data_IF_979741025905
#
_entry.id   IF_979741025905
#
_cell.length_a   1.000
_cell.length_b   1.000
_cell.length_c   1.000
_cell.angle_alpha   90.00
_cell.angle_beta   90.00
_cell.angle_gamma   90.00
#
_symmetry.space_group_name_H-M   'P 1'
#
loop_
_entity.id
_entity.type
_entity.pdbx_description
1 polymer ?
#
# COMPACT_ATOMS: atom_id res chain seq x y z
N UNK A 1 -3.32 4.83 -47.44
CA UNK A 1 -2.02 5.62 -47.00
C UNK A 1 -2.67 7.23 -46.81
N UNK A 2 -2.12 7.56 -45.51
CA UNK A 2 -1.51 7.08 -44.01
C UNK A 2 -1.91 7.18 -42.96
N UNK A 3 -1.79 6.52 -42.11
CA UNK A 3 -1.94 6.57 -40.36
C UNK A 3 -2.71 7.53 -39.57
N UNK A 4 -3.53 6.77 -38.87
CA UNK A 4 -4.20 7.65 -37.11
C UNK A 4 -3.18 7.71 -36.63
N UNK A 5 -3.43 8.82 -35.67
CA UNK A 5 -2.86 9.40 -34.50
C UNK A 5 -4.20 10.02 -33.85
N UNK A 6 -4.34 9.29 -32.91
CA UNK A 6 -5.60 9.82 -31.83
C UNK A 6 -5.00 9.92 -30.65
N UNK A 7 -5.22 11.08 -29.81
CA UNK A 7 -4.08 12.23 -28.29
C UNK A 7 -4.86 10.98 -27.17
N UNK A 8 -5.31 9.73 -26.83
CA UNK A 8 -5.36 8.81 -25.95
C UNK A 8 -4.51 8.70 -24.78
N UNK A 9 -3.85 9.34 -23.61
CA UNK A 9 -4.89 10.22 -22.97
C UNK A 9 -3.98 11.19 -22.72
N UNK A 10 -4.20 12.04 -21.14
CA UNK A 10 -3.82 12.16 -19.82
C UNK A 10 -4.82 12.70 -18.89
N UNK A 11 -6.24 12.31 -18.91
CA UNK A 11 -6.87 12.52 -17.76
C UNK A 11 -6.63 12.70 -16.70
N UNK A 12 -6.12 14.09 -15.86
CA UNK A 12 -5.80 14.19 -14.60
C UNK A 12 -6.80 13.87 -13.33
N UNK A 13 -6.87 12.22 -13.06
CA UNK A 13 -8.14 12.36 -11.78
C UNK A 13 -7.60 12.60 -10.85
N UNK A 14 -8.04 13.60 -10.50
CA UNK A 14 -7.95 14.53 -9.35
C UNK A 14 -9.01 13.60 -8.13
N UNK A 15 -7.69 12.75 -7.05
CA UNK A 15 -8.33 11.89 -6.23
C UNK A 15 -8.29 12.71 -5.04
N UNK A 16 -9.51 13.11 -4.73
CA UNK A 16 -10.12 13.92 -3.38
C UNK A 16 -10.01 13.26 -2.37
N UNK A 17 -9.55 14.00 -1.56
CA UNK A 17 -9.16 12.44 -0.56
C UNK A 17 -10.13 12.71 0.78
N UNK A 18 -11.00 11.81 0.50
CA UNK A 18 -11.93 11.56 0.94
C UNK A 18 -12.26 9.49 1.23
N UNK A 19 -12.70 9.17 2.24
CA UNK A 19 -12.33 9.36 4.45
C UNK A 19 -12.24 8.57 4.42
N UNK A 20 -11.61 9.28 6.10
CA UNK A 20 -11.25 8.13 7.06
C UNK A 20 -11.66 7.40 7.62
N UNK A 21 -12.18 5.95 7.62
CA UNK A 21 -13.09 4.63 8.37
C UNK A 21 -11.95 3.85 8.43
N UNK A 22 -11.68 3.19 9.93
CA UNK A 22 -11.05 2.25 10.46
C UNK A 22 -11.82 0.87 10.68
N UNK A 23 -11.94 0.03 10.73
CA UNK A 23 -12.83 -1.39 11.08
C UNK A 23 -13.51 -1.38 10.02
N UNK A 24 -13.23 -1.53 8.64
CA UNK A 24 -13.86 -1.74 7.48
C UNK A 24 -13.14 -2.38 6.45
N UNK A 25 -12.38 -2.86 6.64
CA UNK A 25 -10.82 -2.88 5.30
C UNK A 25 -11.11 -4.03 4.34
N UNK A 26 -12.20 -3.41 3.72
CA UNK A 26 -11.81 -4.21 2.07
C UNK A 26 -10.85 -4.02 1.36
N UNK A 27 -10.31 -5.15 0.96
CA UNK A 27 -8.93 -5.44 0.08
C UNK A 27 -9.05 -5.28 -1.00
N UNK A 28 -9.86 -4.98 -1.62
CA UNK A 28 -10.64 -4.54 -3.08
C UNK A 28 -9.48 -2.86 -3.15
N UNK A 29 -9.51 -2.06 -1.98
CA UNK A 29 -9.23 -0.46 -2.05
C UNK A 29 -8.07 -0.06 -1.74
N UNK A 30 -7.23 -1.31 -1.11
CA UNK A 30 -5.53 -0.86 -0.51
C UNK A 30 -4.51 0.16 -1.46
N UNK A 31 -4.20 1.52 -0.21
CA UNK A 31 -3.38 2.20 -1.17
C UNK A 31 -1.85 0.90 -1.29
N UNK A 32 -1.11 1.91 -2.30
CA UNK A 32 0.03 0.71 -2.48
C UNK A 32 1.28 0.53 -1.71
N UNK A 33 1.20 1.71 -0.57
CA UNK A 33 2.14 2.28 0.48
C UNK A 33 1.30 2.08 2.05
N UNK A 34 1.39 1.09 2.78
CA UNK A 34 0.41 1.46 3.62
C UNK A 34 1.54 1.71 5.01
N UNK A 35 1.01 2.46 5.83
CA UNK A 35 1.94 2.89 7.36
C UNK A 35 2.16 1.48 8.14
N UNK A 36 2.56 2.01 9.01
CA UNK A 36 2.98 0.63 10.47
C UNK A 36 1.75 0.58 11.01
N UNK A 37 0.45 1.72 11.09
CA UNK A 37 -0.90 1.32 11.26
C UNK A 37 -1.97 0.22 10.59
N UNK A 38 -1.85 1.00 9.27
CA UNK A 38 -2.78 0.37 8.40
C UNK A 38 -2.16 -1.05 8.29
N UNK A 39 -1.06 -1.44 8.12
CA UNK A 39 -0.19 -3.04 8.20
C UNK A 39 -0.49 -3.99 9.39
N UNK A 40 -0.46 -3.55 10.75
CA UNK A 40 -1.39 -3.59 12.06
C UNK A 40 -2.38 -4.26 12.20
N UNK A 41 -3.25 -3.14 11.41
CA UNK A 41 -4.65 -3.25 11.74
C UNK A 41 -4.98 -4.53 10.24
N UNK A 42 -5.01 -4.32 9.91
CA UNK A 42 -4.56 -5.61 8.38
C UNK A 42 -4.31 -6.82 9.08
N UNK A 43 -3.13 -7.77 9.29
CA UNK A 43 -2.42 -8.51 9.92
C UNK A 43 -3.11 -8.75 11.21
N UNK A 44 -3.76 -7.92 11.62
CA UNK A 44 -4.40 -8.39 13.41
C UNK A 44 -3.06 -8.65 14.39
N UNK A 45 -2.16 -7.39 14.14
CA UNK A 45 -0.77 -7.45 14.97
C UNK A 45 -0.35 -6.32 15.37
N UNK A 46 -0.01 -6.26 16.92
CA UNK A 46 0.59 -5.14 17.31
C UNK A 46 1.48 -4.26 16.01
N UNK A 47 1.60 -2.96 16.45
CA UNK A 47 2.55 -1.36 15.56
C UNK A 47 3.72 -1.85 15.43
N UNK A 48 4.08 -3.02 17.08
CA UNK A 48 5.73 -3.45 17.56
C UNK A 48 5.77 -4.34 16.99
N UNK A 49 4.94 -5.71 16.55
CA UNK A 49 5.30 -6.73 15.67
C UNK A 49 5.87 -6.56 14.54
N UNK A 50 4.45 -5.64 13.78
CA UNK A 50 5.13 -4.68 12.24
C UNK A 50 6.78 -4.58 12.04
N UNK A 51 6.78 -3.65 13.26
CA UNK A 51 8.02 -2.85 13.77
C UNK A 51 9.34 -4.07 13.46
N UNK A 52 9.00 -4.66 14.36
CA UNK A 52 10.16 -5.71 14.55
C UNK A 52 10.29 -6.81 13.17
N UNK A 53 9.35 -7.01 12.22
CA UNK A 53 9.44 -7.42 11.01
C UNK A 53 10.13 -6.79 9.75
N UNK A 54 9.88 -5.56 9.87
CA UNK A 54 11.49 -4.42 9.19
C UNK A 54 12.61 -4.36 9.67
N UNK A 55 12.54 -4.68 10.96
CA UNK A 55 14.07 -4.61 11.62
C UNK A 55 14.49 -6.41 10.74
N UNK A 56 13.47 -7.64 10.82
CA UNK A 56 14.27 -8.47 10.06
C UNK A 56 14.27 -9.27 9.20
N UNK A 57 13.97 -8.08 8.36
CA UNK A 57 13.49 -8.57 6.60
C UNK A 57 12.08 -9.32 6.28
N UNK A 58 11.93 -10.12 7.29
CA UNK A 58 10.31 -10.46 6.91
C UNK A 58 9.07 -9.84 6.47
N UNK A 59 9.27 -8.24 6.54
CA UNK A 59 8.55 -7.58 5.87
C UNK A 59 9.31 -6.45 5.52
N UNK A 60 10.01 -5.81 4.42
CA UNK A 60 10.96 -4.84 3.87
C UNK A 60 10.00 -3.37 4.18
N UNK A 61 10.80 -2.54 5.50
CA UNK A 61 10.46 -1.58 5.26
C UNK A 61 10.77 -0.12 4.24
N UNK A 62 10.37 0.53 3.44
CA UNK A 62 10.93 1.81 2.85
C UNK A 62 11.16 2.59 3.55
N UNK A 63 11.98 3.69 3.65
CA UNK A 63 11.94 4.94 4.43
C UNK A 63 11.50 5.82 3.64
N UNK A 64 10.67 6.68 3.71
CA UNK A 64 10.27 7.77 2.94
C UNK A 64 10.52 8.91 2.80
N UNK A 65 11.08 9.71 3.91
CA UNK A 65 11.97 10.75 4.23
C UNK A 65 12.83 10.79 5.42
N UNK A 66 13.66 12.09 5.72
CA UNK A 66 14.98 11.67 6.92
C UNK A 66 14.52 11.47 7.99
N UNK A 67 12.96 11.66 8.45
CA UNK A 67 12.85 11.29 10.06
C UNK A 67 12.78 9.73 9.88
N UNK A 68 12.71 8.73 8.75
CA UNK A 68 12.41 6.92 8.81
C UNK A 68 11.24 6.75 9.11
N UNK A 69 9.98 7.26 8.79
CA UNK A 69 9.19 7.01 8.57
C UNK A 69 9.07 6.01 7.47
N UNK A 70 8.05 4.89 7.80
CA UNK A 70 7.86 3.38 7.50
C UNK A 70 6.92 3.03 6.66
N UNK A 71 7.38 2.94 4.89
CA UNK A 71 5.90 2.20 4.67
C UNK A 71 6.36 0.64 4.19
N UNK A 72 5.10 0.44 3.69
CA UNK A 72 5.69 -1.19 3.54
C UNK A 72 4.49 -1.59 1.89
N UNK A 73 4.74 -2.28 0.97
CA UNK A 73 3.96 -2.39 -0.41
C UNK A 73 2.95 -3.13 0.02
N UNK A 74 1.64 -3.11 -0.86
CA UNK A 74 0.12 -3.45 -0.83
C UNK A 74 0.64 -5.16 -0.86
N UNK A 75 1.45 -5.67 -1.81
CA UNK A 75 2.06 -7.12 -2.28
C UNK A 75 2.29 -7.72 -1.59
N UNK A 76 3.75 -7.19 -0.11
CA UNK A 76 4.15 -7.86 0.41
C UNK A 76 3.42 -8.24 2.27
N UNK A 77 1.95 -7.41 1.84
CA UNK A 77 0.83 -7.33 3.44
C UNK A 77 -0.46 -8.20 2.49
N UNK A 78 -0.31 -8.46 1.43
CA UNK A 78 -1.24 -9.84 0.58
C UNK A 78 -1.00 -10.78 0.87
N UNK A 79 0.68 -10.87 -0.05
CA UNK A 79 1.82 -12.15 0.23
C UNK A 79 1.68 -12.93 2.15
N UNK A 80 1.82 -12.48 2.93
CA UNK A 80 1.75 -12.51 4.69
C UNK A 80 0.58 -13.21 4.46
N UNK A 81 -0.69 -12.43 3.80
CA UNK A 81 -1.78 -13.07 4.00
C UNK A 81 -2.23 -14.06 2.89
N UNK A 82 -1.23 -15.01 2.36
CA UNK A 82 -1.46 -16.20 1.26
C UNK A 82 -2.28 -15.55 0.06
N UNK A 83 -2.63 -14.43 -0.04
CA UNK A 83 -3.35 -13.62 -1.21
C UNK A 83 -2.41 -13.11 -1.87
N UNK A 84 -2.20 -14.38 -2.99
CA UNK A 84 -1.04 -13.69 -4.21
C UNK A 84 -2.02 -13.06 -5.14
N UNK A 85 -1.45 -11.78 -6.01
CA UNK A 85 -2.13 -11.02 -7.01
C UNK A 85 -1.29 -12.02 -8.29
N UNK A 86 -2.38 -12.58 -9.23
CA UNK A 86 -2.23 -13.54 -10.41
C UNK A 86 -1.82 -12.38 -11.46
#
# INVERSE_FOLDING_TARGET
MDDVQNESQNNSVNQKPIAKKVNGVSIENLPDLLTVAEVADLLRVSKLTVKRWGKRGKLPAIRINARGDRRYRKEAVLWLLGIQAE
#
